data_IF_850998107158
#
_entry.id   IF_850998107158
#
_cell.length_a   1.000
_cell.length_b   1.000
_cell.length_c   1.000
_cell.angle_alpha   90.00
_cell.angle_beta   90.00
_cell.angle_gamma   90.00
#
_symmetry.space_group_name_H-M   'P 1'
#
loop_
_entity.id
_entity.type
_entity.pdbx_description
1 polymer ?
#
# COMPACT_ATOMS: atom_id res chain seq x y z
N UNK A 1 -15.69 -16.20 15.17
CA UNK A 1 -14.30 -16.02 13.98
C UNK A 1 -14.98 -14.44 13.47
N UNK A 2 -15.10 -13.28 13.64
CA UNK A 2 -15.46 -11.76 12.35
C UNK A 2 -14.62 -12.12 11.43
N UNK A 3 -15.60 -12.60 10.73
CA UNK A 3 -15.01 -12.59 9.15
C UNK A 3 -15.68 -11.16 9.18
N UNK A 4 -14.27 -10.55 8.18
CA UNK A 4 -14.52 -9.27 7.71
C UNK A 4 -15.41 -8.77 6.74
N UNK A 5 -16.46 -8.20 6.94
CA UNK A 5 -17.55 -8.01 5.58
C UNK A 5 -17.23 -7.44 4.52
N UNK A 6 -16.00 -6.78 5.07
CA UNK A 6 -15.43 -6.10 3.33
C UNK A 6 -14.39 -6.12 3.54
N UNK A 7 -13.58 -7.02 3.05
CA UNK A 7 -11.66 -7.43 3.03
C UNK A 7 -10.91 -5.90 2.54
N UNK A 8 -10.57 -5.60 3.53
CA UNK A 8 -9.35 -4.40 2.86
C UNK A 8 -8.76 -4.58 1.49
N UNK A 9 -8.54 -3.69 0.48
CA UNK A 9 -7.75 -3.85 -0.92
C UNK A 9 -6.37 -3.73 -0.87
N UNK A 10 -5.78 -4.62 -0.85
CA UNK A 10 -4.19 -5.20 -0.78
C UNK A 10 -3.80 -5.54 -1.94
N UNK A 11 -4.49 -5.65 -3.18
CA UNK A 11 -3.73 -5.85 -4.53
C UNK A 11 -3.92 -4.78 -4.93
N UNK A 12 -3.25 -4.15 -6.33
CA UNK A 12 -2.97 -3.38 -7.20
C UNK A 12 -4.08 -4.32 -8.31
N UNK A 13 -4.76 -3.76 -8.85
CA UNK A 13 -5.68 -4.23 -9.91
C UNK A 13 -5.30 -3.69 -10.78
N UNK A 14 -5.65 -4.68 -12.25
CA UNK A 14 -5.36 -4.62 -14.01
C UNK A 14 -5.74 -2.82 -14.00
N UNK A 15 -6.99 -2.17 -13.58
CA UNK A 15 -7.34 -0.68 -13.74
C UNK A 15 -6.49 0.36 -13.27
N UNK A 16 -6.14 -0.61 -11.47
CA UNK A 16 -5.66 1.11 -11.24
C UNK A 16 -4.09 0.58 -11.68
N UNK A 17 -3.85 -0.57 -11.74
CA UNK A 17 -2.00 -0.52 -12.26
C UNK A 17 -2.16 0.40 -14.11
N UNK A 18 -3.35 0.41 -14.37
CA UNK A 18 -3.66 0.95 -16.18
C UNK A 18 -3.08 2.78 -15.24
N UNK A 19 -4.05 2.99 -14.48
CA UNK A 19 -3.99 4.18 -14.58
C UNK A 19 -2.60 5.04 -13.70
N UNK A 20 -1.82 4.24 -12.85
CA UNK A 20 -0.58 4.42 -12.15
C UNK A 20 0.10 4.28 -13.62
N UNK A 21 0.13 3.44 -14.36
CA UNK A 21 1.24 3.39 -15.75
C UNK A 21 0.64 4.32 -16.69
N UNK A 22 -0.28 5.18 -16.87
CA UNK A 22 -0.51 5.99 -17.68
C UNK A 22 0.26 7.44 -16.56
N UNK A 23 0.30 7.65 -15.47
CA UNK A 23 1.18 8.89 -15.09
C UNK A 23 2.36 8.66 -15.37
N UNK A 24 2.91 7.53 -15.34
CA UNK A 24 4.66 7.30 -15.89
C UNK A 24 4.76 7.29 -17.16
N UNK A 25 3.86 7.17 -18.04
CA UNK A 25 3.53 7.24 -19.90
C UNK A 25 3.89 8.82 -19.83
N UNK A 26 2.54 9.69 -19.22
CA UNK A 26 2.85 11.03 -19.13
C UNK A 26 3.98 11.67 -18.77
N UNK A 27 4.71 11.40 -17.67
CA UNK A 27 6.36 11.66 -17.43
C UNK A 27 7.43 11.54 -18.52
N UNK A 28 7.41 10.11 -19.14
CA UNK A 28 8.39 9.76 -20.11
C UNK A 28 7.92 10.76 -21.27
N UNK A 29 6.53 10.96 -21.55
CA UNK A 29 6.11 11.88 -22.65
C UNK A 29 6.83 13.19 -22.32
N UNK A 30 6.53 13.61 -21.18
CA UNK A 30 6.88 14.67 -20.68
C UNK A 30 8.36 15.18 -20.43
N UNK A 31 9.52 14.48 -21.00
CA UNK A 31 10.59 13.82 -20.31
C UNK A 31 11.41 14.12 -22.10
N UNK A 32 10.15 13.36 -23.06
CA UNK A 32 10.89 13.67 -24.23
C UNK A 32 11.15 11.88 -24.84
N UNK A 33 10.76 10.95 -24.23
CA UNK A 33 11.48 9.44 -23.96
C UNK A 33 10.45 9.00 -24.93
N UNK A 34 8.99 9.55 -25.06
CA UNK A 34 7.93 8.96 -25.80
C UNK A 34 7.11 10.13 -26.26
N UNK A 35 6.98 9.51 -27.50
CA UNK A 35 5.74 10.41 -28.51
C UNK A 35 4.38 10.20 -27.83
N UNK A 36 4.00 11.63 -28.15
CA UNK A 36 2.35 11.73 -27.50
C UNK A 36 1.52 10.20 -28.52
N UNK A 37 1.78 10.05 -29.69
CA UNK A 37 0.75 8.25 -30.00
C UNK A 37 1.37 7.70 -29.14
N UNK A 38 2.15 7.55 -28.45
CA UNK A 38 2.67 5.96 -27.87
C UNK A 38 2.19 6.15 -26.45
N UNK A 39 1.50 6.93 -26.08
CA UNK A 39 1.30 7.47 -24.26
C UNK A 39 -0.04 5.64 -24.07
N UNK A 40 -0.69 5.93 -24.82
CA UNK A 40 -1.76 4.85 -24.65
C UNK A 40 -0.92 3.21 -24.51
N UNK A 41 -0.39 2.37 -25.52
CA UNK A 41 0.19 1.24 -25.40
C UNK A 41 1.72 1.60 -24.74
N UNK A 42 2.32 2.58 -24.59
CA UNK A 42 2.90 2.87 -23.18
C UNK A 42 2.92 2.20 -22.08
N UNK A 43 1.48 2.74 -21.91
CA UNK A 43 0.57 2.98 -20.30
C UNK A 43 0.63 1.26 -20.27
N UNK A 44 -0.40 0.59 -21.34
CA UNK A 44 -0.44 -0.70 -21.32
C UNK A 44 0.92 -1.77 -21.69
N UNK A 45 2.03 -1.22 -21.92
CA UNK A 45 2.89 -2.30 -21.55
C UNK A 45 3.49 -1.96 -19.75
N UNK A 46 3.93 -0.54 -19.90
CA UNK A 46 4.28 -0.57 -18.03
C UNK A 46 2.99 -1.31 -17.37
N UNK A 47 1.59 -1.56 -17.51
CA UNK A 47 0.67 -2.13 -16.13
C UNK A 47 0.76 -3.35 -16.64
N UNK A 48 1.03 -4.02 -17.66
CA UNK A 48 1.53 -5.42 -17.98
C UNK A 48 2.65 -6.33 -17.17
N UNK A 49 3.69 -5.74 -17.48
CA UNK A 49 4.89 -5.90 -16.94
C UNK A 49 5.46 -4.97 -15.93
N UNK A 50 5.07 -4.55 -15.19
CA UNK A 50 5.55 -3.73 -14.29
C UNK A 50 4.68 -4.58 -12.45
N UNK A 51 6.10 -4.83 -11.87
CA UNK A 51 5.64 -5.23 -10.31
C UNK A 51 5.59 -4.49 -9.58
N UNK A 52 4.59 -4.75 -8.36
CA UNK A 52 4.42 -3.57 -7.57
C UNK A 52 5.81 -3.25 -6.71
N UNK A 53 6.66 -4.39 -6.70
CA UNK A 53 8.31 -4.21 -5.91
C UNK A 53 9.35 -3.87 -7.32
N UNK A 54 9.12 -3.84 -8.15
CA UNK A 54 10.21 -3.87 -9.33
C UNK A 54 10.57 -2.32 -9.03
N UNK A 55 12.17 -2.11 -9.33
CA UNK A 55 12.34 -1.24 -9.66
C UNK A 55 12.49 -0.29 -10.75
N UNK A 56 12.97 1.07 -11.25
CA UNK A 56 12.97 1.13 -12.31
C UNK A 56 13.99 0.55 -13.54
N UNK A 57 14.89 -0.09 -13.18
CA UNK A 57 15.91 -0.64 -14.29
C UNK A 57 15.49 -2.60 -14.08
N UNK A 58 14.84 -2.74 -13.23
CA UNK A 58 14.50 -4.46 -13.28
C UNK A 58 12.70 -3.75 -14.28
N UNK A 59 12.30 -3.17 -14.10
CA UNK A 59 10.91 -2.66 -14.84
C UNK A 59 11.63 -2.16 -16.58
N UNK A 60 12.40 -1.05 -16.68
CA UNK A 60 13.02 -0.90 -17.56
C UNK A 60 13.19 -2.00 -18.46
N UNK A 61 14.25 -3.22 -17.67
CA UNK A 61 15.00 -4.75 -18.51
C UNK A 61 13.79 -5.53 -19.09
N UNK A 62 13.05 -5.26 -18.36
CA UNK A 62 11.02 -6.28 -18.70
C UNK A 62 10.72 -5.52 -19.58
N UNK A 63 10.23 -4.59 -19.70
CA UNK A 63 10.07 -3.56 -21.09
C UNK A 63 10.82 -3.75 -22.48
N UNK A 64 11.98 -3.66 -22.46
CA UNK A 64 13.19 -4.14 -23.37
C UNK A 64 12.90 -5.57 -23.92
N UNK A 65 13.10 -6.69 -22.77
CA UNK A 65 12.87 -7.73 -22.99
C UNK A 65 11.49 -8.36 -23.83
N UNK A 66 10.83 -7.95 -22.80
CA UNK A 66 9.42 -8.42 -23.71
C UNK A 66 7.90 -7.42 -24.54
N UNK A 67 8.46 -6.06 -24.29
CA UNK A 67 7.72 -4.74 -24.93
C UNK A 67 8.62 -4.28 -26.23
N UNK A 68 9.83 -4.83 -26.56
CA UNK A 68 11.05 -4.20 -27.20
C UNK A 68 11.44 -2.55 -27.41
N UNK A 69 11.15 -2.36 -25.76
CA UNK A 69 11.62 -1.08 -25.62
C UNK A 69 13.29 -0.83 -25.63
N UNK A 70 13.69 0.29 -26.16
CA UNK A 70 14.79 1.15 -26.03
C UNK A 70 15.22 1.57 -25.34
N UNK A 71 15.54 1.44 -23.64
CA UNK A 71 15.29 1.93 -22.36
C UNK A 71 16.80 2.36 -22.27
N UNK A 72 16.75 3.65 -21.83
CA UNK A 72 18.22 4.24 -21.18
C UNK A 72 17.94 4.53 -20.13
N UNK A 73 18.82 5.23 -19.25
CA UNK A 73 18.51 5.08 -17.56
C UNK A 73 17.94 6.44 -17.26
N UNK A 74 17.86 7.18 -18.03
CA UNK A 74 16.70 8.58 -17.78
C UNK A 74 15.44 7.30 -18.09
N UNK A 75 14.70 6.94 -18.77
CA UNK A 75 14.01 6.56 -18.67
C UNK A 75 13.84 5.19 -17.70
N UNK A 76 14.91 4.70 -17.23
CA UNK A 76 14.88 3.73 -16.34
C UNK A 76 14.36 4.88 -14.81
N UNK A 77 15.05 5.64 -14.65
CA UNK A 77 14.48 6.79 -13.37
C UNK A 77 13.34 7.14 -13.39
N UNK A 78 12.87 7.61 -14.34
CA UNK A 78 11.28 8.08 -14.33
C UNK A 78 10.44 6.77 -14.59
N UNK A 79 10.57 5.77 -14.82
CA UNK A 79 10.46 4.20 -14.26
C UNK A 79 10.09 3.76 -13.21
N UNK A 80 10.88 3.71 -12.38
CA UNK A 80 11.33 4.35 -10.53
C UNK A 80 10.09 4.65 -9.81
N UNK A 81 9.45 5.82 -10.86
CA UNK A 81 8.23 6.04 -10.01
C UNK A 81 6.76 5.29 -9.83
N UNK A 82 6.72 4.12 -10.82
CA UNK A 82 5.91 3.18 -10.98
C UNK A 82 5.47 2.37 -9.72
N UNK A 83 6.25 2.12 -8.75
CA UNK A 83 6.09 1.56 -7.26
C UNK A 83 5.16 2.59 -6.54
N UNK A 84 5.74 3.94 -6.39
CA UNK A 84 5.47 5.07 -5.61
C UNK A 84 3.31 5.33 -6.33
N UNK A 85 3.82 5.55 -7.40
CA UNK A 85 2.38 5.52 -8.22
C UNK A 85 1.40 4.42 -7.38
N UNK A 86 1.95 2.93 -7.75
CA UNK A 86 0.97 1.94 -7.29
C UNK A 86 0.28 1.76 -6.28
N UNK A 87 1.54 2.44 -5.04
CA UNK A 87 1.01 2.31 -3.30
C UNK A 87 -0.14 3.39 -3.66
N UNK A 88 0.24 4.24 -4.24
CA UNK A 88 -0.63 5.81 -3.67
C UNK A 88 -2.07 4.67 -4.66
N UNK A 89 -2.44 4.39 -5.48
CA UNK A 89 -3.82 3.79 -6.31
C UNK A 89 -4.22 2.73 -5.39
N UNK A 90 -3.42 1.67 -4.19
CA UNK A 90 -4.04 1.17 -2.95
C UNK A 90 -4.60 1.46 -2.62
N UNK A 91 -3.57 3.07 -1.93
CA UNK A 91 -3.96 3.94 -0.71
C UNK A 91 -5.44 4.75 -0.69
N UNK A 92 -5.40 5.06 -2.13
CA UNK A 92 -7.03 5.47 -2.37
C UNK A 92 -7.96 4.38 -2.85
N UNK A 93 -7.83 3.26 -3.04
CA UNK A 93 -8.88 2.26 -2.69
C UNK A 93 -9.17 1.74 -1.43
N UNK A 94 -8.01 1.83 -0.72
CA UNK A 94 -8.24 1.73 0.66
C UNK A 94 -9.13 2.90 1.30
N UNK A 95 -8.23 4.42 1.04
CA UNK A 95 -10.29 5.40 1.41
C UNK A 95 -11.07 5.18 1.03
N UNK A 96 -11.61 4.93 -0.26
CA UNK A 96 -12.46 4.94 -0.90
C UNK A 96 -14.05 3.38 -0.06
N UNK A 97 -12.67 1.97 0.15
CA UNK A 97 -13.44 1.08 0.52
C UNK A 97 -13.79 1.54 2.50
N UNK A 98 -12.47 2.65 2.98
CA UNK A 98 -12.97 3.13 4.33
C UNK A 98 -14.23 4.11 4.57
N UNK A 99 -14.37 4.23 3.50
CA UNK A 99 -15.16 5.91 3.90
C UNK A 99 -16.81 4.65 2.76
N UNK A 100 -17.08 4.36 2.19
CA UNK A 100 -18.04 3.26 1.36
C UNK A 100 -18.64 1.89 3.15
N UNK A 101 -17.51 1.67 3.38
CA UNK A 101 -18.49 1.02 4.30
C UNK A 101 -18.23 1.25 6.13
N UNK A 102 -18.15 2.39 5.99
CA UNK A 102 -17.93 3.36 7.21
C UNK A 102 -16.96 2.66 8.19
N UNK A 103 -15.82 2.48 7.91
CA UNK A 103 -14.59 1.73 8.64
C UNK A 103 -14.74 2.32 9.81
N UNK A 104 -14.78 2.02 11.03
CA UNK A 104 -14.49 2.72 12.35
C UNK A 104 -13.37 1.73 13.34
N UNK A 105 -12.81 3.00 14.08
CA UNK A 105 -11.72 1.88 15.38
C UNK A 105 -12.53 1.01 15.81
N UNK A 106 -12.31 -0.13 15.61
CA UNK A 106 -12.38 -1.04 17.34
C UNK A 106 -12.61 -0.52 18.68
N UNK A 107 -11.40 -0.14 18.80
CA UNK A 107 -11.07 -0.03 20.36
C UNK A 107 -10.25 1.86 20.23
N UNK A 108 -11.08 2.07 21.58
CA UNK A 108 -10.80 3.48 21.52
C UNK A 108 -8.55 3.24 21.83
N UNK A 109 -8.12 4.66 21.49
CA UNK A 109 -7.05 5.19 21.59
C UNK A 109 -6.66 4.84 23.03
N UNK A 110 -5.16 4.14 23.71
CA UNK A 110 -5.41 3.64 24.99
C UNK A 110 -5.83 2.86 25.51
N UNK A 111 -6.55 2.02 24.80
CA UNK A 111 -6.67 0.74 24.83
C UNK A 111 -5.32 -0.46 24.90
N UNK A 112 -5.27 -1.47 26.12
CA UNK A 112 -5.02 -2.55 25.87
C UNK A 112 -5.08 -3.51 24.81
N UNK A 113 -4.47 -4.21 23.95
CA UNK A 113 -4.54 -4.85 22.75
C UNK A 113 -3.32 -5.86 22.55
N UNK A 114 -4.25 -7.08 22.09
CA UNK A 114 -3.03 -7.86 20.94
C UNK A 114 -2.99 -7.07 19.67
N UNK A 115 -1.51 -6.89 18.99
CA UNK A 115 -1.72 -6.58 17.66
C UNK A 115 -0.90 -7.67 16.87
N UNK A 116 -1.49 -8.48 15.89
CA UNK A 116 -0.83 -9.24 14.90
C UNK A 116 -0.14 -8.12 13.90
N UNK A 117 1.49 -8.20 14.02
CA UNK A 117 2.31 -7.43 13.29
C UNK A 117 3.18 -8.63 12.85
N UNK A 118 3.73 -8.16 11.46
CA UNK A 118 4.41 -9.26 10.84
C UNK A 118 4.39 -10.67 10.71
N UNK A 119 2.45 -11.23 10.82
CA UNK A 119 2.78 -12.28 11.29
C UNK A 119 3.12 -12.93 12.74
N UNK A 120 3.49 -12.21 13.90
CA UNK A 120 3.80 -12.76 15.36
C UNK A 120 2.44 -11.38 15.77
N UNK A 121 2.03 -12.15 17.38
CA UNK A 121 1.20 -11.37 17.81
C UNK A 121 1.77 -10.90 19.16
N UNK A 122 1.93 -9.33 19.14
CA UNK A 122 2.07 -8.60 20.21
C UNK A 122 1.02 -7.99 21.04
N UNK A 123 1.45 -7.93 22.51
CA UNK A 123 0.93 -6.74 23.31
C UNK A 123 1.26 -6.00 23.62
N UNK A 124 0.21 -4.69 23.50
CA UNK A 124 0.70 -3.61 23.60
C UNK A 124 -0.48 -2.38 23.58
N UNK A 125 -0.18 -0.94 23.90
CA UNK A 125 -1.40 0.10 23.88
C UNK A 125 -1.45 0.87 22.63
N UNK A 126 -2.72 0.90 22.02
CA UNK A 126 -2.97 2.20 21.08
C UNK A 126 -2.58 3.57 21.73
N UNK A 127 -1.56 4.01 20.87
CA UNK A 127 -1.11 5.41 21.26
C UNK A 127 -1.15 6.64 20.54
N UNK A 128 -2.11 5.76 18.92
CA UNK A 128 -2.93 7.05 18.14
C UNK A 128 -3.46 6.36 17.17
N UNK A 129 -4.32 6.58 16.34
CA UNK A 129 -5.35 6.57 14.93
C UNK A 129 -3.69 7.26 14.38
N UNK A 130 -3.19 6.04 13.21
CA UNK A 130 -2.30 6.68 12.38
C UNK A 130 -2.69 7.30 11.22
N UNK A 131 -2.49 8.57 11.12
CA UNK A 131 -2.61 9.45 9.99
C UNK A 131 -2.08 9.66 9.14
N UNK A 132 -1.24 8.81 8.71
CA UNK A 132 -0.48 8.69 7.13
C UNK A 132 -1.04 7.38 6.85
N UNK A 133 -1.61 6.86 7.43
CA UNK A 133 -2.88 5.47 6.71
C UNK A 133 -3.75 5.23 6.95
N UNK A 134 -5.04 4.55 6.06
CA UNK A 134 -6.22 4.25 5.99
C UNK A 134 -6.57 3.37 7.34
N UNK A 135 -7.29 3.31 8.27
CA UNK A 135 -7.63 2.67 9.33
C UNK A 135 -6.91 2.04 10.13
N UNK A 136 -5.89 2.78 10.38
CA UNK A 136 -4.58 2.42 10.79
C UNK A 136 -4.55 2.81 12.06
N UNK A 137 -3.69 2.07 13.40
CA UNK A 137 -3.12 2.38 14.41
C UNK A 137 -1.73 2.36 14.02
N UNK A 138 -1.57 3.30 15.44
CA UNK A 138 -0.19 3.40 15.74
C UNK A 138 0.29 2.37 17.24
N UNK A 139 0.49 1.25 17.77
CA UNK A 139 0.69 0.75 18.74
C UNK A 139 2.07 0.50 19.74
N UNK A 140 1.91 1.58 20.44
CA UNK A 140 3.16 0.77 21.32
C UNK A 140 3.22 -0.63 21.80
N UNK A 141 4.15 -1.45 21.93
CA UNK A 141 4.30 -2.61 22.26
C UNK A 141 4.64 -3.08 24.26
N UNK A 142 4.45 -3.46 24.60
CA UNK A 142 4.78 -3.49 25.69
C UNK A 142 6.20 -4.27 26.11
N UNK A 143 6.97 -2.80 27.13
CA UNK A 143 8.09 -3.04 27.00
C UNK A 143 8.81 -1.65 25.97
N UNK A 144 8.38 -1.26 25.31
CA UNK A 144 8.97 -0.33 24.77
C UNK A 144 9.19 1.08 25.36
N UNK A 145 10.32 1.23 25.38
CA UNK A 145 10.48 2.76 26.11
C UNK A 145 10.95 3.83 25.04
N UNK A 146 11.01 3.55 24.10
CA UNK A 146 11.37 5.12 23.27
C UNK A 146 10.12 5.30 22.54
N UNK A 147 10.46 5.72 21.14
CA UNK A 147 9.20 6.10 20.03
C UNK A 147 8.89 5.55 19.07
N UNK A 148 8.83 3.82 18.78
CA UNK A 148 9.11 3.11 18.07
C UNK A 148 7.04 2.68 18.14
N UNK A 149 6.58 2.63 17.66
CA UNK A 149 5.48 2.04 17.03
C UNK A 149 5.16 1.37 15.91
N UNK A 150 4.36 0.28 16.64
CA UNK A 150 4.06 -1.02 14.98
C UNK A 150 2.14 -0.47 14.48
N UNK A 151 2.86 0.18 13.05
CA UNK A 151 1.65 -0.06 12.02
C UNK A 151 0.37 -0.74 11.91
N UNK A 152 -0.50 -1.13 12.64
CA UNK A 152 -1.57 -2.03 12.25
C UNK A 152 -3.01 -1.94 12.10
N UNK A 153 -3.43 -2.52 11.26
CA UNK A 153 -4.83 -2.38 10.39
C UNK A 153 -5.84 -2.53 11.61
N UNK A 154 -6.89 -2.16 11.71
CA UNK A 154 -7.91 -1.92 12.67
C UNK A 154 -8.11 -3.79 12.69
N UNK A 155 -8.54 -4.25 11.77
CA UNK A 155 -8.69 -5.58 11.81
C UNK A 155 -7.46 -6.39 12.02
N UNK A 156 -6.72 -6.12 12.30
CA UNK A 156 -5.07 -7.29 13.29
C UNK A 156 -5.36 -6.81 14.66
N UNK A 157 -5.70 -6.23 15.27
CA UNK A 157 -6.07 -6.21 16.51
C UNK A 157 -7.02 -6.68 16.91
N UNK A 158 -7.23 -7.26 18.36
CA UNK A 158 -7.91 -7.53 18.99
C UNK A 158 -8.43 -7.28 20.60
N UNK A 159 -8.87 -7.40 21.46
CA UNK A 159 -9.26 -7.48 22.71
C UNK A 159 -7.74 -8.44 23.68
N UNK A 160 -7.51 -8.06 24.70
CA UNK A 160 -6.82 -8.93 25.60
C UNK A 160 -8.05 -9.69 26.70
N UNK A 161 -8.22 -10.72 26.43
CA UNK A 161 -9.53 -11.56 27.31
C UNK A 161 -9.00 -11.91 28.11
N UNK A 162 -9.59 -10.83 28.77
CA UNK A 162 -9.57 -10.63 30.94
C UNK A 162 -10.44 -11.67 31.45
N UNK A 163 -9.75 -12.76 31.57
CA UNK A 163 -10.41 -13.87 32.05
C UNK A 163 -10.34 -13.40 33.36
N UNK A 164 -10.79 -13.26 34.44
CA UNK A 164 -11.41 -13.07 35.92
C UNK A 164 -10.58 -12.51 36.68
N UNK A 165 -10.89 -11.47 36.80
CA UNK A 165 -11.15 -10.73 38.65
C UNK A 165 -13.10 -10.90 38.43
N UNK A 166 -13.64 -11.60 39.05
CA UNK A 166 -14.75 -11.55 39.62
C UNK A 166 -14.48 -12.55 40.54
N UNK A 167 -14.78 -11.92 41.88
CA UNK A 167 -15.42 -12.37 43.28
C UNK A 167 -14.08 -13.18 44.14
#
# INVERSE_FOLDING_TARGET
>A
MMTAQHPRPTRLTPEAALRAAQGIAEELFRAGHIEQRELEDAAKDIAKHAGRHMDGYELAKTLDSYARWDCNLEMAEVLDGFSSTADEEIKAAQQEWATAHNIQPPFPVGTHVIARWGGQDYCGTIDEIYRHGVAQYAVKADGETGSSRMIVNFENVRAIDVAGESS
#
